data_IF_573032179461
#
_entry.id   IF_573032179461
#
_cell.length_a   1.000
_cell.length_b   1.000
_cell.length_c   1.000
_cell.angle_alpha   90.00
_cell.angle_beta   90.00
_cell.angle_gamma   90.00
#
_symmetry.space_group_name_H-M   'P 1'
#
loop_
_entity.id
_entity.type
_entity.pdbx_description
1 polymer ?
#
# COMPACT_ATOMS: atom_id res chain seq x y z
N UNK A 1 -10.60 9.35 -7.32
CA UNK A 1 -11.82 9.39 -6.83
C UNK A 1 -11.74 10.19 -5.80
N UNK A 2 -12.27 10.73 -5.41
CA UNK A 2 -12.81 11.62 -3.79
C UNK A 2 -13.98 11.39 -3.56
N UNK A 3 -14.17 11.27 -2.08
CA UNK A 3 -15.49 11.03 -1.52
C UNK A 3 -16.51 12.03 -1.56
N UNK A 4 -16.03 13.30 -1.94
CA UNK A 4 -16.98 14.68 -2.25
C UNK A 4 -18.04 14.03 -3.31
N UNK A 5 -18.96 14.18 -3.54
CA UNK A 5 -20.65 14.60 -4.42
C UNK A 5 -20.76 12.82 -4.23
N UNK A 6 -19.62 11.79 -3.92
CA UNK A 6 -19.90 10.37 -3.64
C UNK A 6 -20.41 9.34 -2.25
N UNK A 7 -20.33 10.34 -1.26
CA UNK A 7 -20.22 10.34 -0.28
C UNK A 7 -21.20 8.28 -0.03
N UNK A 8 -22.41 7.77 -0.34
CA UNK A 8 -22.98 6.88 -0.15
C UNK A 8 -22.33 6.11 -0.53
N UNK A 9 -21.68 6.07 -1.34
CA UNK A 9 -20.84 4.64 -2.09
C UNK A 9 -19.65 4.51 -1.00
N UNK A 10 -19.17 5.69 -0.78
CA UNK A 10 -17.81 5.38 0.17
C UNK A 10 -18.07 5.43 1.55
N UNK A 11 -19.12 6.27 2.50
CA UNK A 11 -19.27 5.83 3.47
C UNK A 11 -19.76 4.65 3.98
N UNK A 12 -19.88 3.31 3.29
CA UNK A 12 -20.30 2.35 3.52
C UNK A 12 -19.10 1.72 4.26
N UNK A 13 -17.71 2.45 4.37
CA UNK A 13 -16.83 1.98 5.27
C UNK A 13 -16.41 3.22 6.06
N UNK A 14 -17.39 4.11 6.21
CA UNK A 14 -17.28 4.92 7.44
C UNK A 14 -17.14 4.41 8.72
N UNK A 15 -17.00 4.62 9.48
CA UNK A 15 -17.16 4.55 11.21
C UNK A 15 -18.38 5.10 11.62
N UNK A 16 -19.85 5.13 11.01
CA UNK A 16 -20.66 6.24 11.21
C UNK A 16 -21.88 6.02 10.64
N UNK A 17 -22.80 6.35 10.64
CA UNK A 17 -24.28 6.22 10.44
C UNK A 17 -24.48 7.56 9.39
N UNK A 18 -24.92 7.60 8.34
CA UNK A 18 -25.84 8.61 7.50
C UNK A 18 -25.05 9.86 6.94
N UNK A 19 -23.53 9.86 6.71
CA UNK A 19 -23.09 10.74 6.17
C UNK A 19 -23.21 10.59 4.43
N UNK A 20 -23.81 11.58 3.86
CA UNK A 20 -24.73 11.42 2.83
C UNK A 20 -24.28 12.61 2.01
N UNK A 21 -23.52 13.35 2.67
CA UNK A 21 -23.64 14.84 1.98
C UNK A 21 -22.28 15.58 2.97
N UNK A 22 -22.15 17.00 2.79
CA UNK A 22 -21.32 17.66 3.33
C UNK A 22 -21.47 18.60 4.33
N UNK A 23 -23.21 18.20 4.84
CA UNK A 23 -23.78 18.99 5.89
C UNK A 23 -24.02 17.74 7.00
N UNK A 24 -22.98 16.42 7.24
CA UNK A 24 -23.03 15.62 8.02
C UNK A 24 -22.25 15.90 9.25
N UNK A 25 -23.28 15.83 10.73
CA UNK A 25 -23.15 16.33 12.11
C UNK A 25 -21.81 15.08 12.57
N UNK A 26 -20.84 15.75 12.66
CA UNK A 26 -19.21 14.91 13.02
C UNK A 26 -19.15 15.30 14.58
N UNK A 27 -20.29 15.89 15.25
CA UNK A 27 -20.37 15.61 16.62
C UNK A 27 -21.59 15.33 16.98
N UNK A 28 -22.07 14.59 16.79
CA UNK A 28 -23.57 13.77 16.66
C UNK A 28 -23.33 12.23 16.97
N UNK A 29 -22.93 12.10 18.09
CA UNK A 29 -22.35 10.77 18.88
C UNK A 29 -23.72 9.44 18.02
N UNK A 30 -24.57 9.80 18.05
CA UNK A 30 -25.49 8.74 17.71
C UNK A 30 -25.55 8.07 16.12
N UNK A 31 -24.42 9.18 15.54
CA UNK A 31 -23.91 8.63 14.72
C UNK A 31 -22.86 7.38 13.96
N UNK A 32 -22.21 7.07 15.24
CA UNK A 32 -20.86 6.68 15.64
C UNK A 32 -21.38 4.90 15.53
N UNK A 33 -20.67 4.11 14.55
CA UNK A 33 -20.94 3.37 14.63
C UNK A 33 -20.29 2.19 15.68
N UNK A 34 -20.93 1.58 16.46
CA UNK A 34 -20.16 0.80 17.29
C UNK A 34 -19.89 -0.48 16.67
N UNK A 35 -20.75 -1.01 15.95
CA UNK A 35 -20.91 -2.33 15.55
C UNK A 35 -19.92 -2.96 14.67
N UNK A 36 -19.65 -1.96 13.53
CA UNK A 36 -18.61 -2.26 12.47
C UNK A 36 -17.52 -2.95 13.17
N UNK A 37 -16.68 -2.29 14.09
CA UNK A 37 -15.44 -3.05 14.64
C UNK A 37 -15.78 -3.89 15.45
N UNK A 38 -16.93 -3.93 16.51
CA UNK A 38 -17.12 -4.68 17.61
C UNK A 38 -17.79 -5.95 17.56
N UNK A 39 -18.30 -6.33 16.12
CA UNK A 39 -19.64 -7.29 16.30
C UNK A 39 -18.76 -8.66 16.31
N UNK A 40 -19.13 -9.59 16.93
CA UNK A 40 -18.74 -10.72 17.03
C UNK A 40 -19.36 -12.37 16.44
N UNK A 41 -20.37 -11.77 15.83
CA UNK A 41 -21.76 -12.76 15.59
C UNK A 41 -21.01 -13.10 13.69
N UNK A 42 -20.35 -12.13 13.32
CA UNK A 42 -19.96 -12.59 11.46
C UNK A 42 -21.14 -12.10 10.60
N UNK A 43 -22.25 -11.85 11.46
CA UNK A 43 -23.62 -10.87 10.60
C UNK A 43 -23.68 -9.31 10.21
N UNK A 44 -23.22 -8.87 11.27
CA UNK A 44 -23.03 -7.52 10.87
C UNK A 44 -22.36 -7.17 9.38
N UNK A 45 -23.08 -5.99 8.77
CA UNK A 45 -22.65 -5.71 7.10
C UNK A 45 -23.36 -4.72 7.46
N UNK A 46 -22.58 -3.51 7.05
CA UNK A 46 -23.79 -2.38 6.25
C UNK A 46 -23.39 -2.22 4.43
N UNK A 47 -24.75 -1.89 4.20
CA UNK A 47 -25.55 -1.76 2.58
C UNK A 47 -24.40 -0.94 2.04
N UNK A 48 -23.94 -1.85 0.82
CA UNK A 48 -22.89 -1.24 0.07
C UNK A 48 -23.42 0.66 -0.65
N UNK A 49 -24.71 1.08 -0.67
CA UNK A 49 -24.75 2.43 -0.98
C UNK A 49 -25.82 3.27 0.30
N UNK A 50 -26.40 2.56 1.06
CA UNK A 50 -26.91 2.91 2.03
C UNK A 50 -26.57 3.88 3.24
N UNK A 51 -25.04 4.97 2.64
CA UNK A 51 -24.41 5.74 3.64
C UNK A 51 -24.21 5.70 4.84
N UNK A 52 -23.90 4.10 5.22
CA UNK A 52 -23.21 3.95 6.31
C UNK A 52 -24.15 3.00 7.06
N UNK A 53 -25.58 2.65 6.67
CA UNK A 53 -26.10 2.20 7.54
C UNK A 53 -26.44 0.20 7.13
N UNK A 54 -26.63 -0.54 7.66
CA UNK A 54 -26.82 -2.15 7.63
C UNK A 54 -28.23 -2.08 6.79
N UNK A 55 -28.83 -3.40 5.98
CA UNK A 55 -30.31 -3.55 6.10
C UNK A 55 -30.71 -3.51 7.06
N UNK A 56 -31.77 -2.93 7.28
CA UNK A 56 -32.85 -3.92 8.33
C UNK A 56 -34.35 -4.51 7.84
N UNK A 57 -34.12 -4.47 6.27
CA UNK A 57 -34.97 -5.05 5.87
C UNK A 57 -34.17 -6.40 4.70
N UNK A 58 -34.64 -7.27 4.06
CA UNK A 58 -33.72 -7.60 3.03
C UNK A 58 -33.94 -7.13 1.83
N UNK A 59 -32.90 -6.85 1.26
CA UNK A 59 -32.61 -5.79 0.26
C UNK A 59 -31.94 -6.43 -0.98
N UNK A 60 -32.33 -6.56 -2.21
CA UNK A 60 -31.75 -6.92 -3.53
C UNK A 60 -30.97 -6.67 -4.24
N UNK A 61 -29.37 -6.24 -4.15
CA UNK A 61 -28.54 -5.49 -4.08
C UNK A 61 -27.84 -5.67 -6.12
N UNK A 62 -27.89 -4.66 -6.84
CA UNK A 62 -27.55 -4.89 -8.22
C UNK A 62 -28.28 -5.90 -9.30
N UNK A 63 -29.72 -6.18 -8.82
CA UNK A 63 -30.56 -7.04 -9.32
C UNK A 63 -29.98 -8.49 -8.83
N UNK A 64 -29.02 -8.74 -8.55
CA UNK A 64 -28.74 -10.39 -8.32
C UNK A 64 -28.23 -10.95 -7.14
N UNK A 65 -27.67 -9.94 -5.50
CA UNK A 65 -27.52 -9.94 -4.76
C UNK A 65 -28.46 -9.88 -3.51
N UNK A 66 -28.77 -11.02 -2.61
CA UNK A 66 -29.71 -10.57 -1.64
C UNK A 66 -28.93 -10.05 -0.20
N UNK A 67 -28.97 -9.47 0.41
CA UNK A 67 -28.67 -8.90 1.55
C UNK A 67 -30.16 -8.66 2.48
N UNK A 68 -29.51 -9.62 3.68
CA UNK A 68 -30.49 -10.09 4.61
C UNK A 68 -30.63 -9.00 5.70
N UNK A 69 -31.39 -8.63 5.81
CA UNK A 69 -31.97 -7.84 7.27
C UNK A 69 -30.56 -8.19 8.43
N UNK A 70 -30.08 -7.26 8.82
CA UNK A 70 -29.49 -7.01 10.06
C UNK A 70 -30.11 -7.64 11.70
N UNK A 71 -30.25 -8.67 12.33
CA UNK A 71 -30.58 -8.88 13.06
C UNK A 71 -30.02 -7.95 14.71
N UNK A 72 -30.23 -6.50 14.45
CA UNK A 72 -29.18 -5.54 15.49
C UNK A 72 -29.44 -5.90 16.60
N UNK A 73 -30.58 -6.16 17.58
CA UNK A 73 -30.66 -6.80 18.59
C UNK A 73 -29.55 -7.70 18.87
N UNK A 74 -29.55 -9.09 17.92
CA UNK A 74 -28.30 -10.05 18.40
C UNK A 74 -27.55 -9.75 18.19
N UNK A 75 -26.78 -8.51 17.36
CA UNK A 75 -25.35 -8.19 16.84
C UNK A 75 -25.00 -7.10 18.51
N UNK A 76 -25.79 -6.47 18.96
CA UNK A 76 -25.79 -5.69 19.86
C UNK A 76 -25.34 -6.68 21.34
N UNK A 77 -26.03 -7.79 21.23
CA UNK A 77 -25.94 -8.85 22.45
C UNK A 77 -24.54 -9.47 22.49
N UNK A 78 -23.66 -9.49 21.22
CA UNK A 78 -22.82 -10.63 21.02
C UNK A 78 -22.07 -9.73 20.57
N UNK A 79 -21.82 -8.39 21.17
CA UNK A 79 -20.20 -7.39 20.77
C UNK A 79 -19.26 -7.79 22.05
N UNK A 80 -17.97 -7.66 21.19
CA UNK A 80 -16.39 -7.85 22.01
C UNK A 80 -15.47 -7.07 21.20
N UNK A 81 -14.44 -7.83 21.59
CA UNK A 81 -12.92 -7.42 21.09
C UNK A 81 -12.68 -7.37 19.67
N UNK A 82 -12.36 -6.20 18.89
CA UNK A 82 -12.42 -6.41 17.22
C UNK A 82 -11.44 -7.22 16.84
N UNK A 83 -12.11 -8.06 15.59
CA UNK A 83 -10.79 -8.88 15.06
C UNK A 83 -10.28 -8.58 13.96
N UNK A 84 -9.82 -9.64 12.98
CA UNK A 84 -9.03 -9.28 11.84
C UNK A 84 -10.18 -9.12 10.46
N UNK A 85 -11.10 -10.10 10.70
CA UNK A 85 -12.89 -9.62 9.91
C UNK A 85 -13.23 -8.43 10.12
N UNK A 86 -13.53 -8.08 11.42
CA UNK A 86 -14.13 -6.44 11.80
C UNK A 86 -13.18 -5.44 11.27
N UNK A 87 -12.04 -5.66 11.35
CA UNK A 87 -10.97 -4.48 10.46
C UNK A 87 -11.53 -4.39 8.84
N UNK A 88 -11.37 -5.79 8.47
CA UNK A 88 -11.20 -6.48 7.13
C UNK A 88 -12.55 -5.77 5.93
N UNK A 89 -13.48 -5.69 7.09
CA UNK A 89 -14.53 -4.98 6.83
C UNK A 89 -14.91 -4.20 5.37
N UNK A 90 -13.74 -3.36 5.97
CA UNK A 90 -13.28 -1.84 5.35
C UNK A 90 -11.99 -2.12 4.77
N UNK A 91 -10.86 -2.25 5.23
CA UNK A 91 -9.37 -2.52 5.18
C UNK A 91 -9.49 -3.50 3.88
N UNK A 92 -10.18 -4.77 3.58
CA UNK A 92 -9.75 -6.07 2.27
C UNK A 92 -10.21 -5.40 1.67
N UNK A 93 -11.90 -4.47 1.22
CA UNK A 93 -12.51 -4.58 0.05
C UNK A 93 -12.21 -2.72 -0.33
N UNK A 94 -11.33 -2.33 0.78
CA UNK A 94 -10.58 -0.95 0.18
C UNK A 94 -10.70 -0.94 -1.63
N UNK A 95 -10.89 0.30 -2.49
CA UNK A 95 -11.06 0.13 -3.95
C UNK A 95 -12.63 -0.17 -4.51
N UNK A 96 -13.18 -0.67 -4.04
CA UNK A 96 -15.04 -1.62 -4.58
C UNK A 96 -14.81 -2.83 -4.37
N UNK A 97 -13.66 -3.75 -4.08
CA UNK A 97 -13.51 -5.08 -4.04
C UNK A 97 -12.54 -5.75 -3.27
N UNK A 98 -12.51 -7.13 -2.82
CA UNK A 98 -10.93 -7.49 -2.35
C UNK A 98 -9.90 -6.98 -2.66
N UNK A 99 -9.12 -7.02 -2.04
CA UNK A 99 -7.62 -6.88 -2.39
C UNK A 99 -7.07 -5.94 -3.61
N UNK A 100 -8.04 -5.04 -3.98
CA UNK A 100 -8.35 -4.08 -4.67
C UNK A 100 -7.25 -2.58 -4.23
N UNK A 101 -7.30 -2.09 -3.68
CA UNK A 101 -6.66 -0.88 -3.35
C UNK A 101 -5.21 -1.52 -2.86
N UNK A 102 -5.10 -1.67 -1.57
CA UNK A 102 -4.02 -2.40 -1.05
C UNK A 102 -3.76 -3.68 -1.59
N UNK A 103 -2.11 -3.76 -1.63
CA UNK A 103 -1.52 -4.99 -2.49
C UNK A 103 -1.10 -6.02 -1.12
N UNK A 104 -1.37 -5.72 0.26
CA UNK A 104 -0.58 -6.58 1.30
C UNK A 104 -1.74 -6.78 2.71
N UNK A 105 -3.10 -6.29 1.84
CA UNK A 105 -4.40 -6.58 3.02
C UNK A 105 -5.37 -6.85 2.02
N UNK A 106 -5.71 -8.51 2.36
CA UNK A 106 -6.96 -8.82 1.52
C UNK A 106 -8.22 -9.80 2.07
N UNK A 107 -8.24 -10.03 2.36
CA UNK A 107 -9.41 -11.61 3.19
C UNK A 107 -9.07 -12.58 3.23
N UNK A 108 -7.80 -12.82 2.85
CA UNK A 108 -7.44 -14.51 2.86
C UNK A 108 -6.26 -13.90 4.28
N UNK A 109 -6.13 -12.63 4.88
CA UNK A 109 -5.82 -12.66 6.68
C UNK A 109 -6.76 -12.32 7.48
N UNK A 110 -7.92 -12.71 7.29
CA UNK A 110 -8.94 -13.34 8.22
C UNK A 110 -8.10 -14.41 9.32
N UNK A 111 -8.01 -15.90 8.25
CA UNK A 111 -6.90 -16.43 8.88
C UNK A 111 -5.88 -17.11 7.90
N UNK A 112 -4.70 -16.94 7.82
CA UNK A 112 -3.94 -16.60 6.85
C UNK A 112 -2.71 -17.84 7.65
N UNK A 113 -2.13 -18.45 6.55
CA UNK A 113 -0.84 -19.46 6.84
C UNK A 113 0.05 -18.42 7.34
N UNK A 114 1.28 -19.04 7.78
CA UNK A 114 2.54 -18.96 8.26
C UNK A 114 3.09 -17.93 6.82
N UNK A 115 2.76 -19.04 5.44
CA UNK A 115 3.75 -18.21 4.40
C UNK A 115 3.21 -16.87 3.80
N UNK A 116 1.73 -16.76 4.18
CA UNK A 116 1.07 -15.39 3.64
C UNK A 116 1.50 -14.25 4.69
N UNK A 117 1.23 -14.62 6.08
CA UNK A 117 2.04 -13.85 6.83
C UNK A 117 1.85 -14.47 8.53
N UNK A 118 3.37 -13.97 8.77
CA UNK A 118 3.96 -14.47 9.84
C UNK A 118 3.67 -14.46 11.74
N UNK A 119 3.12 -13.23 11.14
CA UNK A 119 2.38 -12.23 13.42
C UNK A 119 0.69 -13.09 12.57
N UNK A 120 0.01 -13.11 11.66
CA UNK A 120 -1.73 -13.12 11.49
C UNK A 120 -1.09 -14.41 11.42
N UNK A 121 -0.33 -15.61 11.35
CA UNK A 121 -0.55 -17.17 11.26
C UNK A 121 -1.69 -17.67 11.90
N UNK A 122 -2.70 -17.91 11.65
CA UNK A 122 -3.98 -18.64 12.64
C UNK A 122 -3.54 -19.98 13.30
N UNK A 123 -2.45 -20.76 13.43
CA UNK A 123 -1.90 -21.54 13.63
C UNK A 123 -0.44 -21.30 14.38
N UNK A 124 -0.11 -20.02 14.39
CA UNK A 124 0.92 -19.60 14.88
C UNK A 124 0.95 -18.28 15.99
N UNK A 125 1.45 -17.33 15.59
CA UNK A 125 1.17 -16.08 16.82
C UNK A 125 -0.41 -15.27 16.67
N UNK A 126 -1.02 -15.87 15.72
CA UNK A 126 -2.61 -15.24 15.38
C UNK A 126 -2.75 -14.00 15.68
N UNK A 127 -1.71 -12.81 14.89
CA UNK A 127 -2.18 -11.65 16.13
C UNK A 127 -3.09 -11.13 15.49
N UNK A 128 -4.25 -10.35 16.27
CA UNK A 128 -5.36 -9.55 15.76
C UNK A 128 -4.31 -8.06 14.98
N UNK A 129 -5.45 -7.03 14.34
CA UNK A 129 -5.24 -6.25 13.87
C UNK A 129 -4.65 -4.78 14.92
N UNK A 130 -5.50 -5.08 15.96
CA UNK A 130 -5.24 -4.02 17.40
C UNK A 130 -4.22 -4.46 18.23
N UNK A 131 -2.99 -6.17 17.95
CA UNK A 131 -2.34 -6.91 18.63
C UNK A 131 -1.09 -5.73 18.15
N UNK A 132 -0.74 -5.27 16.84
CA UNK A 132 0.73 -4.31 16.41
C UNK A 132 0.20 -2.56 16.07
N UNK A 133 -1.86 -2.66 15.92
CA UNK A 133 -2.20 -1.17 15.77
C UNK A 133 -2.53 -1.05 17.39
N UNK A 134 -1.95 -1.08 18.57
CA UNK A 134 -3.03 -0.59 20.02
C UNK A 134 -3.43 0.19 19.90
N UNK A 135 -4.49 0.22 20.56
CA UNK A 135 -5.71 1.55 20.84
C UNK A 135 -6.04 1.54 22.40
N UNK A 136 -5.61 2.70 22.37
CA UNK A 136 -5.93 3.62 23.25
C UNK A 136 -6.97 4.88 23.19
N UNK A 137 -8.05 4.74 24.74
CA UNK A 137 -9.06 5.62 23.94
C UNK A 137 -10.06 5.92 22.34
N UNK A 138 -10.00 4.42 21.92
CA UNK A 138 -9.98 4.41 20.58
C UNK A 138 -9.04 5.35 19.53
N UNK A 139 -8.13 5.53 19.94
CA UNK A 139 -6.98 5.76 19.17
C UNK A 139 -6.12 4.97 18.71
N UNK A 140 -6.84 4.49 17.29
CA UNK A 140 -6.01 3.23 17.24
C UNK A 140 -4.47 3.85 16.55
N UNK A 141 -3.35 3.61 17.06
CA UNK A 141 -1.98 3.17 16.38
C UNK A 141 -1.92 2.91 14.84
N UNK A 142 -1.19 3.50 14.18
CA UNK A 142 -0.80 3.58 12.63
C UNK A 142 -0.59 4.58 12.31
N UNK A 143 0.36 4.43 11.30
CA UNK A 143 1.20 5.88 10.47
C UNK A 143 0.03 5.82 9.41
N UNK A 144 -0.79 7.23 9.30
CA UNK A 144 -1.62 7.98 8.71
C UNK A 144 -0.63 8.68 7.87
N UNK A 145 -1.13 9.19 7.00
CA UNK A 145 -0.80 10.01 5.90
C UNK A 145 -0.21 11.00 6.86
N UNK A 146 -0.17 11.96 7.22
CA UNK A 146 0.14 13.40 7.82
C UNK A 146 0.90 12.85 9.47
N UNK A 147 1.04 12.02 10.02
CA UNK A 147 2.43 11.50 11.08
C UNK A 147 3.46 11.28 10.46
N UNK A 148 4.65 12.33 11.11
CA UNK A 148 5.85 11.75 10.43
C UNK A 148 6.30 10.71 11.04
N UNK A 149 6.99 9.96 10.21
CA UNK A 149 7.78 9.05 10.77
C UNK A 149 8.43 9.32 12.92
N UNK A 150 7.82 8.71 13.31
CA UNK A 150 8.60 9.10 14.82
C UNK A 150 9.87 9.24 14.93
N UNK A 151 10.67 10.02 15.74
CA UNK A 151 11.87 10.22 15.36
C UNK A 151 12.95 9.27 15.99
N UNK A 152 14.14 10.09 16.57
CA UNK A 152 15.05 8.19 16.17
C UNK A 152 15.00 7.14 16.86
N UNK A 153 15.74 6.33 16.82
CA UNK A 153 15.39 4.93 16.66
C UNK A 153 15.23 4.38 18.02
N UNK A 154 13.96 4.26 19.12
CA UNK A 154 13.67 4.23 19.78
C UNK A 154 12.37 3.04 20.08
N UNK A 155 13.23 1.53 20.78
CA UNK A 155 12.64 0.98 21.66
C UNK A 155 11.11 0.98 22.10
N UNK A 156 9.80 0.89 22.36
CA UNK A 156 9.11 1.15 22.83
C UNK A 156 8.71 0.26 24.32
N UNK A 157 9.31 0.98 25.59
CA UNK A 157 9.30 0.66 27.06
C UNK A 157 8.07 0.59 27.08
N UNK A 158 7.76 0.27 28.06
CA UNK A 158 6.45 -0.16 28.73
C UNK A 158 5.41 1.11 29.21
N UNK A 159 6.13 2.35 29.26
CA UNK A 159 5.79 3.76 29.24
C UNK A 159 5.09 4.12 27.69
N UNK A 160 5.38 3.25 26.92
CA UNK A 160 4.77 3.60 25.28
C UNK A 160 4.21 2.70 25.26
N UNK A 161 3.23 2.13 26.03
CA UNK A 161 1.89 0.96 25.46
C UNK A 161 1.42 2.49 24.87
N UNK A 162 1.34 1.71 23.49
CA UNK A 162 0.16 2.18 22.51
C UNK A 162 1.17 3.23 21.07
N UNK A 163 2.72 2.63 20.58
CA UNK A 163 2.97 2.89 19.59
C UNK A 163 3.68 1.52 19.25
N UNK A 164 3.47 0.58 19.16
CA UNK A 164 3.67 -1.01 18.71
C UNK A 164 3.93 -1.29 17.10
N UNK A 165 3.09 -0.35 16.39
CA UNK A 165 3.35 -0.88 15.19
C UNK A 165 4.53 -1.10 14.33
N UNK A 166 5.45 -0.69 15.00
CA UNK A 166 7.58 -0.70 14.44
C UNK A 166 7.76 -1.87 14.86
N UNK A 167 8.51 -2.38 13.31
CA UNK A 167 9.31 -4.16 14.20
C UNK A 167 9.98 -4.09 15.08
N UNK A 168 10.69 -2.76 15.20
CA UNK A 168 11.70 -2.84 16.28
C UNK A 168 11.27 -2.59 17.97
N UNK A 169 9.80 -2.53 17.94
CA UNK A 169 9.43 -2.59 19.08
C UNK A 169 9.31 -4.30 19.99
N UNK A 170 9.05 -5.34 18.57
CA UNK A 170 9.01 -6.43 19.33
C UNK A 170 10.54 -7.09 18.97
N UNK A 171 10.96 -6.52 17.58
CA UNK A 171 12.55 -7.02 17.28
C UNK A 171 13.81 -6.80 18.06
N UNK A 172 13.51 -5.30 17.91
CA UNK A 172 14.58 -4.57 18.49
C UNK A 172 15.59 -4.31 17.01
N UNK A 173 16.79 -3.81 16.93
CA UNK A 173 17.31 -2.91 16.09
C UNK A 173 18.50 -3.77 15.44
N UNK A 174 18.89 -4.65 15.97
CA UNK A 174 19.92 -5.58 15.58
C UNK A 174 19.27 -7.26 15.59
N UNK A 175 17.91 -7.58 14.91
CA UNK A 175 17.11 -8.82 15.11
C UNK A 175 18.21 -9.69 14.46
N UNK A 176 19.00 -9.44 13.90
CA UNK A 176 20.38 -11.22 13.37
C UNK A 176 21.05 -11.44 14.25
N UNK A 177 20.23 -12.54 14.87
CA UNK A 177 21.78 -13.02 15.65
C UNK A 177 21.86 -14.22 15.28
N UNK A 178 22.95 -14.85 15.57
CA UNK A 178 23.49 -16.58 15.45
C UNK A 178 22.52 -17.37 16.64
N UNK A 179 22.01 -18.14 15.43
CA UNK A 179 21.27 -19.30 16.46
C UNK A 179 22.02 -20.34 17.58
N UNK A 180 23.17 -20.35 17.31
CA UNK A 180 24.60 -20.69 18.11
C UNK A 180 25.47 -19.75 18.32
N UNK A 181 26.82 -20.10 19.14
CA UNK A 181 27.76 -18.96 19.52
C UNK A 181 28.83 -19.02 18.45
N UNK A 182 28.67 -19.27 17.32
CA UNK A 182 29.87 -19.23 16.48
C UNK A 182 29.51 -17.93 15.50
N UNK A 183 30.78 -16.61 15.36
CA UNK A 183 30.54 -15.49 14.98
C UNK A 183 29.76 -15.80 13.26
N UNK A 184 29.07 -15.11 12.94
CA UNK A 184 28.68 -14.76 11.16
C UNK A 184 28.65 -13.64 11.31
N UNK A 185 29.61 -12.98 10.09
CA UNK A 185 29.71 -11.62 9.57
C UNK A 185 28.19 -11.07 8.87
N UNK A 186 27.77 -12.18 8.47
CA UNK A 186 26.59 -11.79 7.32
C UNK A 186 25.43 -11.18 8.49
N UNK A 187 25.57 -11.66 9.54
CA UNK A 187 24.54 -11.45 10.59
C UNK A 187 24.62 -10.04 10.87
N UNK A 188 26.04 -9.67 11.11
CA UNK A 188 26.75 -8.19 11.63
C UNK A 188 26.25 -7.23 10.23
N UNK A 189 26.38 -7.66 9.22
CA UNK A 189 26.34 -7.13 7.78
C UNK A 189 24.63 -6.59 7.88
N UNK A 190 23.64 -7.75 8.09
CA UNK A 190 22.49 -7.53 7.44
C UNK A 190 21.87 -6.54 8.76
N UNK A 191 22.46 -6.27 10.16
CA UNK A 191 22.26 -5.73 10.98
C UNK A 191 22.13 -4.22 10.47
N UNK A 192 23.66 -3.68 10.02
CA UNK A 192 24.23 -2.55 9.61
C UNK A 192 23.18 -2.03 8.42
N UNK A 193 22.53 -3.04 7.39
CA UNK A 193 21.55 -2.82 6.49
C UNK A 193 20.35 -1.57 7.19
N UNK A 194 19.59 -2.14 8.45
CA UNK A 194 19.03 -1.32 9.02
C UNK A 194 18.87 -0.18 9.53
N UNK A 195 20.22 0.68 9.11
CA UNK A 195 19.99 1.94 9.49
C UNK A 195 19.44 2.35 7.93
N UNK A 196 19.81 1.82 6.94
CA UNK A 196 19.07 2.51 5.71
C UNK A 196 17.94 1.98 4.63
N UNK A 197 17.72 0.48 5.30
CA UNK A 197 17.19 -0.24 4.61
C UNK A 197 15.64 -0.89 5.75
N UNK A 198 14.63 -0.38 5.04
CA UNK A 198 13.50 -0.86 6.33
C UNK A 198 13.58 -2.06 6.20
N UNK A 199 13.04 -2.74 7.58
CA UNK A 199 12.53 -4.27 7.18
C UNK A 199 11.61 -4.96 6.61
N UNK A 200 10.40 -4.17 5.82
CA UNK A 200 9.39 -4.24 5.00
C UNK A 200 10.29 -4.67 3.74
N UNK A 201 11.59 -4.13 3.29
CA UNK A 201 12.00 -3.98 2.40
C UNK A 201 12.77 -5.28 2.15
N UNK A 202 13.21 -6.02 2.56
CA UNK A 202 13.85 -7.83 2.67
C UNK A 202 12.99 -8.38 3.44
N UNK A 203 11.44 -8.38 4.38
CA UNK A 203 10.87 -9.17 4.49
C UNK A 203 9.10 -9.24 3.98
N UNK A 204 9.13 -8.51 2.82
CA UNK A 204 7.94 -8.32 1.76
C UNK A 204 8.19 -8.11 0.41
N UNK A 205 8.94 -10.10 0.21
CA UNK A 205 9.53 -9.55 -0.99
C UNK A 205 8.35 -9.53 -2.64
N UNK A 206 7.96 -9.84 -1.96
CA UNK A 206 6.68 -9.73 -2.61
C UNK A 206 4.96 -9.35 -2.28
N UNK A 207 4.23 -8.62 -2.84
CA UNK A 207 2.92 -8.03 -2.83
C UNK A 207 1.69 -9.13 -3.50
N UNK A 208 0.33 -8.74 -3.00
CA UNK A 208 -0.61 -9.44 -3.79
C UNK A 208 -0.86 -10.95 -3.57
N UNK A 209 -0.29 -11.53 -2.58
CA UNK A 209 0.04 -13.10 -2.25
C UNK A 209 -1.10 -13.56 -2.31
N UNK A 210 -2.45 -12.91 -1.51
CA UNK A 210 -3.18 -13.73 -1.23
C UNK A 210 -4.30 -13.30 -2.38
N UNK A 211 -4.51 -12.10 -2.85
CA UNK A 211 -5.51 -12.06 -3.84
C UNK A 211 -4.65 -11.28 -4.91
N UNK A 212 -5.07 -11.12 -6.25
CA UNK A 212 -5.19 -10.23 -7.56
C UNK A 212 -5.38 -8.89 -6.93
N UNK A 213 -4.57 -7.65 -7.02
CA UNK A 213 -4.60 -6.31 -6.99
C UNK A 213 -4.50 -5.35 -7.98
N UNK A 214 -5.55 -4.55 -8.09
CA UNK A 214 -5.25 -3.57 -9.38
C UNK A 214 -4.12 -2.72 -8.64
N UNK A 215 -3.44 -2.66 -10.62
CA UNK A 215 -2.28 -1.85 -10.76
C UNK A 215 -1.95 -0.76 -11.47
N UNK A 216 -2.95 -0.94 -12.77
CA UNK A 216 -3.19 0.16 -13.58
C UNK A 216 -4.79 0.82 -13.68
N UNK A 217 -5.20 2.06 -13.42
CA UNK A 217 -6.88 2.33 -13.70
C UNK A 217 -6.87 3.40 -14.68
N UNK A 218 -7.65 3.13 -16.17
CA UNK A 218 -7.39 4.20 -17.16
C UNK A 218 -9.02 4.22 -17.55
N UNK A 219 -9.38 5.69 -16.38
CA UNK A 219 -10.75 6.34 -16.90
C UNK A 219 -10.90 6.58 -18.28
N UNK A 220 -10.10 7.41 -18.89
CA UNK A 220 -10.57 7.83 -20.38
C UNK A 220 -10.98 6.60 -21.35
N UNK A 221 -11.12 5.34 -20.70
CA UNK A 221 -11.49 4.25 -21.76
C UNK A 221 -13.40 3.86 -21.79
N UNK A 222 -13.94 4.49 -20.36
CA UNK A 222 -14.90 4.21 -19.35
C UNK A 222 -15.62 4.97 -20.81
N UNK A 223 -17.59 4.98 -20.81
CA UNK A 223 -18.62 4.96 -21.23
C UNK A 223 -18.56 4.25 -22.71
N UNK A 224 -17.60 2.83 -23.23
CA UNK A 224 -18.11 1.99 -24.02
C UNK A 224 -19.10 0.67 -24.16
N UNK A 225 -20.18 0.89 -24.96
CA UNK A 225 -21.59 -0.33 -24.63
C UNK A 225 -21.08 -1.07 -26.07
N UNK A 226 -21.93 -2.24 -25.44
CA UNK A 226 -22.32 -2.74 -26.87
C UNK A 226 -23.91 -2.90 -26.53
N UNK A 227 -24.28 -3.04 -27.81
CA UNK A 227 -26.34 -3.16 -27.90
C UNK A 227 -26.82 -2.43 -27.12
N UNK A 228 -26.34 -0.84 -26.65
CA UNK A 228 -26.89 -0.28 -25.44
C UNK A 228 -26.51 -0.16 -24.22
N UNK A 229 -25.94 -1.69 -23.95
CA UNK A 229 -25.61 -2.22 -22.89
C UNK A 229 -24.63 -1.97 -22.09
N UNK A 230 -24.23 -1.74 -20.76
CA UNK A 230 -22.80 -1.85 -20.56
C UNK A 230 -22.17 -3.33 -20.35
N UNK A 231 -20.86 -2.98 -20.74
CA UNK A 231 -19.42 -4.16 -20.95
C UNK A 231 -18.79 -4.42 -19.91
N UNK A 232 -18.33 -5.73 -19.38
CA UNK A 232 -17.51 -5.84 -18.01
C UNK A 232 -17.27 -6.92 -19.21
N UNK A 233 -15.53 -6.97 -19.27
CA UNK A 233 -14.83 -7.79 -19.76
C UNK A 233 -13.91 -8.70 -18.69
N UNK A 234 -14.16 -9.79 -18.22
CA UNK A 234 -13.14 -10.51 -17.43
C UNK A 234 -11.45 -10.76 -17.91
N UNK A 235 -10.75 -10.70 -16.97
CA UNK A 235 -9.36 -11.25 -17.73
C UNK A 235 -9.13 -12.39 -16.74
N UNK A 236 -7.82 -13.16 -17.13
CA UNK A 236 -7.47 -14.51 -16.74
C UNK A 236 -7.20 -14.57 -15.11
N UNK A 237 -6.81 -13.09 -14.47
CA UNK A 237 -6.70 -13.30 -12.85
C UNK A 237 -8.43 -13.40 -12.43
N UNK A 238 -9.55 -13.80 -12.86
CA UNK A 238 -11.06 -13.97 -12.44
C UNK A 238 -11.49 -12.18 -12.08
N UNK A 239 -10.44 -11.16 -12.63
CA UNK A 239 -11.47 -9.54 -12.22
C UNK A 239 -11.37 -9.33 -13.80
N UNK A 240 -11.80 -7.91 -13.68
CA UNK A 240 -12.65 -7.03 -14.41
C UNK A 240 -11.62 -6.08 -15.04
N UNK A 241 -11.25 -6.71 -16.45
CA UNK A 241 -9.47 -5.87 -17.05
C UNK A 241 -10.95 -4.46 -17.89
N UNK A 242 -11.68 -4.67 -17.92
CA UNK A 242 -12.80 -3.60 -18.65
C UNK A 242 -13.75 -3.49 -17.80
N UNK A 243 -14.57 -2.52 -17.48
CA UNK A 243 -16.23 -2.15 -17.42
C UNK A 243 -16.39 -0.83 -17.95
N UNK A 244 -17.79 -0.36 -18.39
CA UNK A 244 -17.95 1.02 -19.11
C UNK A 244 -18.01 1.71 -18.21
N UNK A 245 -18.30 1.35 -16.41
CA UNK A 245 -18.65 2.21 -15.70
C UNK A 245 -17.36 2.63 -15.08
N UNK A 246 -15.74 2.19 -15.04
CA UNK A 246 -14.53 2.21 -14.89
C UNK A 246 -13.58 2.60 -15.79
N UNK A 247 -13.63 1.94 -17.18
CA UNK A 247 -12.71 2.05 -18.06
C UNK A 247 -11.79 0.73 -17.96
N UNK A 248 -10.52 1.32 -18.40
CA UNK A 248 -10.01 -0.32 -18.46
C UNK A 248 -8.99 -0.52 -16.87
N UNK A 249 -8.72 -1.80 -16.72
CA UNK A 249 -8.09 -2.21 -15.32
C UNK A 249 -7.10 -3.06 -15.59
N UNK A 250 -5.99 -2.80 -14.79
CA UNK A 250 -4.77 -4.27 -14.92
C UNK A 250 -4.30 -4.75 -13.35
N UNK A 251 -4.04 -6.07 -13.27
CA UNK A 251 -4.23 -6.45 -12.47
C UNK A 251 -2.88 -7.62 -12.68
N UNK A 252 -2.54 -7.79 -11.51
CA UNK A 252 -1.25 -8.53 -11.26
C UNK A 252 -1.22 -9.38 -9.38
N UNK A 253 -0.60 -9.95 -9.40
CA UNK A 253 -0.42 -11.47 -8.18
C UNK A 253 1.13 -11.75 -8.14
N UNK A 254 1.49 -11.95 -7.26
CA UNK A 254 2.78 -12.23 -6.45
C UNK A 254 3.71 -10.55 -7.20
N UNK A 255 3.38 -9.65 -6.83
CA UNK A 255 4.23 -8.77 -7.72
C UNK A 255 5.59 -8.49 -6.61
N UNK A 256 6.44 -7.46 -7.51
CA UNK A 256 7.71 -7.07 -6.90
C UNK A 256 7.07 -5.66 -6.58
N UNK A 257 7.63 -5.51 -5.34
CA UNK A 257 7.71 -3.94 -4.92
C UNK A 257 8.48 -2.80 -5.16
N UNK A 258 7.77 -1.48 -5.38
CA UNK A 258 9.29 -0.46 -6.03
C UNK A 258 9.88 -0.18 -5.05
N UNK A 259 11.25 0.31 -4.72
CA UNK A 259 11.81 0.43 -3.39
C UNK A 259 12.04 2.26 -3.68
N UNK A 260 11.92 2.50 -3.13
CA UNK A 260 12.00 4.14 -3.07
C UNK A 260 12.65 5.01 -1.12
N UNK A 261 13.14 5.63 -1.44
CA UNK A 261 14.02 6.44 -0.12
C UNK A 261 12.70 6.91 0.71
N UNK A 262 12.01 6.61 2.13
CA UNK A 262 10.93 7.15 3.00
C UNK A 262 11.53 7.44 4.05
N UNK A 263 11.38 8.60 4.55
CA UNK A 263 11.22 8.91 5.71
C UNK A 263 9.74 9.20 6.69
N UNK A 264 9.06 8.62 6.32
CA UNK A 264 7.34 8.17 7.04
C UNK A 264 6.70 9.57 6.45
N UNK A 265 7.00 10.35 5.69
CA UNK A 265 5.84 11.68 5.28
C UNK A 265 5.61 11.44 3.52
N UNK A 266 4.64 12.06 3.29
CA UNK A 266 3.95 11.86 2.06
C UNK A 266 4.08 13.33 1.40
N UNK A 267 3.96 13.49 0.40
CA UNK A 267 3.46 14.89 -0.47
C UNK A 267 2.30 14.52 -0.91
N UNK A 268 0.99 14.96 -1.08
CA UNK A 268 -0.38 14.88 -1.59
C UNK A 268 -0.58 16.32 -2.72
N UNK A 269 -1.35 15.88 -3.46
CA UNK A 269 -1.97 17.12 -4.05
C UNK A 269 -3.28 17.42 -3.93
N UNK A 270 -3.79 18.17 -3.50
CA UNK A 270 -4.97 18.77 -2.86
C UNK A 270 -6.12 19.65 -3.67
N UNK A 271 -7.42 19.38 -2.94
CA UNK A 271 -8.25 19.74 -3.64
C UNK A 271 -8.34 20.86 -4.36
N UNK A 272 -8.03 21.48 -5.93
CA UNK A 272 -8.16 22.75 -6.88
C UNK A 272 -7.06 23.09 -6.64
N UNK A 273 -5.69 22.21 -6.27
CA UNK A 273 -4.26 22.40 -6.59
C UNK A 273 -3.62 22.33 -7.65
N UNK A 274 -3.19 23.42 -8.51
CA UNK A 274 -2.89 23.43 -9.79
C UNK A 274 -1.96 22.32 -10.45
N UNK A 275 -1.53 21.33 -11.26
CA UNK A 275 -0.86 20.30 -11.81
C UNK A 275 -0.46 20.46 -12.67
N UNK A 276 0.94 20.64 -13.69
CA UNK A 276 0.70 20.85 -15.39
C UNK A 276 0.97 19.54 -15.74
N UNK A 277 0.37 18.96 -16.67
CA UNK A 277 0.14 17.82 -17.55
C UNK A 277 1.40 17.85 -18.41
N UNK A 278 2.54 16.63 -18.05
CA UNK A 278 3.39 16.14 -18.88
C UNK A 278 3.62 14.62 -19.47
N UNK A 279 4.44 14.03 -20.00
CA UNK A 279 5.23 12.90 -20.01
C UNK A 279 4.98 11.90 -19.34
N UNK A 280 5.59 12.63 -18.21
CA UNK A 280 5.36 11.62 -16.78
C UNK A 280 3.76 11.47 -16.04
N UNK A 281 3.85 10.80 -15.10
CA UNK A 281 2.35 10.67 -14.53
C UNK A 281 2.60 11.76 -12.90
N UNK A 282 1.47 12.47 -12.99
CA UNK A 282 1.45 12.95 -11.95
C UNK A 282 1.32 12.10 -10.56
N UNK A 283 2.02 12.61 -9.63
CA UNK A 283 2.43 12.08 -8.16
C UNK A 283 1.59 12.35 -7.01
N UNK A 284 0.39 11.79 -7.26
CA UNK A 284 -0.57 12.26 -6.26
C UNK A 284 -0.61 12.14 -4.70
N UNK A 285 0.18 10.76 -4.51
CA UNK A 285 0.77 10.78 -3.05
C UNK A 285 2.15 10.23 -3.83
N UNK A 286 3.06 10.79 -3.04
CA UNK A 286 4.47 11.24 -3.27
C UNK A 286 4.97 10.65 -2.01
N UNK A 287 5.69 9.24 -1.58
CA UNK A 287 6.67 8.85 -0.72
C UNK A 287 7.66 10.18 -0.66
N UNK A 288 8.06 11.37 0.68
CA UNK A 288 8.95 11.57 0.82
C UNK A 288 10.45 10.75 1.36
N UNK A 289 11.52 11.16 0.81
CA UNK A 289 12.60 11.05 1.25
C UNK A 289 13.84 11.13 0.73
N UNK A 290 15.48 11.11 1.24
CA UNK A 290 16.47 11.02 0.08
C UNK A 290 17.15 10.09 0.98
N UNK A 291 18.28 10.18 -0.04
CA UNK A 291 19.58 9.40 0.53
C UNK A 291 20.31 10.34 1.67
N UNK A 292 20.30 11.65 1.63
CA UNK A 292 21.12 12.82 2.71
C UNK A 292 19.97 12.67 3.41
N UNK A 293 18.97 12.53 3.52
CA UNK A 293 18.02 12.59 4.69
C UNK A 293 18.52 11.37 5.83
N UNK A 294 19.01 11.87 7.40
CA UNK A 294 19.02 10.73 8.02
C UNK A 294 17.99 9.51 8.64
N UNK A 295 16.69 10.36 8.26
CA UNK A 295 15.45 9.54 8.91
C UNK A 295 14.88 9.23 7.50
N UNK A 296 15.67 8.71 6.61
CA UNK A 296 15.10 7.91 5.48
C UNK A 296 15.33 6.97 5.08
N UNK A 297 14.62 5.74 5.14
CA UNK A 297 15.30 4.05 4.70
C UNK A 297 15.07 4.13 3.45
N UNK A 298 15.10 2.83 2.90
CA UNK A 298 14.97 2.74 1.65
C UNK A 298 13.92 1.81 1.89
N UNK A 299 12.34 1.94 1.48
CA UNK A 299 10.89 1.19 1.37
C UNK A 299 10.38 0.47 0.53
N UNK A 300 9.85 -0.48 0.36
CA UNK A 300 8.71 -1.24 -0.02
C UNK A 300 7.35 -0.62 -0.72
N UNK A 301 7.09 -0.30 -1.91
CA UNK A 301 5.93 0.24 -2.26
C UNK A 301 4.70 -0.75 -3.38
N UNK A 302 3.69 -0.29 -3.44
CA UNK A 302 3.34 -0.80 -4.36
C UNK A 302 2.21 0.39 -5.17
N UNK A 303 3.13 0.33 -6.29
CA UNK A 303 3.16 1.55 -7.58
C UNK A 303 1.24 1.33 -7.82
N UNK A 304 0.48 2.27 -8.02
CA UNK A 304 -0.84 2.57 -8.61
C UNK A 304 -0.47 3.54 -9.81
N UNK A 305 -0.58 2.95 -10.61
CA UNK A 305 -0.86 4.19 -12.56
C UNK A 305 -1.97 4.16 -12.36
N UNK A 306 -2.14 5.02 -13.34
CA UNK A 306 -4.02 5.52 -13.56
C UNK A 306 -3.93 6.99 -14.58
N UNK A 307 -5.18 6.85 -15.58
CA UNK A 307 -5.28 7.77 -16.01
C UNK A 307 -6.84 8.42 -15.69
N UNK A 308 -6.81 9.78 -15.26
CA UNK A 308 -8.13 10.21 -14.33
C UNK A 308 -8.28 11.49 -14.48
N UNK A 309 -9.38 12.10 -15.38
CA UNK A 309 -10.09 13.11 -15.29
C UNK A 309 -9.42 14.43 -15.07
N UNK A 310 -9.19 15.19 -15.82
CA UNK A 310 -8.26 16.45 -15.69
C UNK A 310 -9.32 17.64 -16.41
N UNK A 311 -9.15 18.91 -15.89
CA UNK A 311 -9.62 20.47 -16.69
C UNK A 311 -8.13 20.74 -16.86
N UNK A 312 -7.72 20.82 -18.22
CA UNK A 312 -6.88 21.50 -18.97
C UNK A 312 -6.75 23.35 -18.91
N UNK A 313 -7.89 23.87 -18.76
CA UNK A 313 -7.76 25.47 -18.59
C UNK A 313 -7.29 25.99 -16.94
N UNK A 314 -8.24 25.30 -16.14
CA UNK A 314 -8.02 25.58 -14.73
C UNK A 314 -6.75 24.31 -14.46
N UNK A 315 -5.77 23.86 -14.87
CA UNK A 315 -4.93 22.69 -14.41
C UNK A 315 -5.46 21.99 -13.43
N UNK A 316 -6.22 20.98 -12.85
CA UNK A 316 -6.80 20.57 -11.92
C UNK A 316 -6.91 19.57 -11.84
N UNK A 317 -6.95 18.62 -10.95
CA UNK A 317 -7.62 17.28 -11.10
C UNK A 317 -9.12 17.40 -11.04
N UNK A 318 -9.87 16.96 -11.58
CA UNK A 318 -11.28 16.64 -11.43
C UNK A 318 -12.09 15.76 -10.47
N UNK A 319 -12.54 16.16 -9.81
CA UNK A 319 -13.48 15.75 -8.72
C UNK A 319 -15.11 15.04 -9.43
N UNK A 320 -15.37 14.21 -9.87
CA UNK A 320 -16.07 13.72 -10.87
C UNK A 320 -17.55 12.96 -9.67
N UNK A 321 -18.58 13.39 -10.03
CA UNK A 321 -20.04 12.37 -9.53
C UNK A 321 -19.69 11.27 -10.36
N UNK A 322 -19.77 10.05 -9.37
CA UNK A 322 -19.76 9.04 -10.14
C UNK A 322 -21.09 8.06 -9.33
N UNK A 323 -21.39 8.46 -8.50
CA UNK A 323 -22.75 7.65 -7.83
C UNK A 323 -23.94 8.35 -7.78
N UNK A 324 -24.86 8.43 -8.27
CA UNK A 324 -26.07 8.57 -8.41
C UNK A 324 -27.25 8.07 -8.89
N UNK A 325 -28.67 8.38 -9.11
CA UNK A 325 -29.63 8.03 -9.93
C UNK A 325 -29.84 8.38 -11.40
N UNK A 326 -29.77 7.96 -12.60
CA UNK A 326 -29.53 8.91 -13.53
C UNK A 326 -30.17 10.17 -13.93
N UNK A 327 -29.39 10.89 -14.16
CA UNK A 327 -30.04 12.56 -14.20
C UNK A 327 -29.11 13.57 -13.70
N UNK A 328 -28.79 12.64 -12.00
CA UNK A 328 -28.49 13.31 -11.14
C UNK A 328 -26.57 13.79 -11.81
N UNK A 329 -26.10 13.45 -12.86
CA UNK A 329 -24.76 14.02 -13.20
C UNK A 329 -23.62 12.83 -12.90
N UNK A 330 -24.39 11.79 -12.35
CA UNK A 330 -23.62 10.72 -11.99
C UNK A 330 -23.02 9.36 -12.98
N UNK A 331 -21.50 9.72 -13.32
CA UNK A 331 -21.19 8.98 -14.53
C UNK A 331 -21.78 7.50 -14.50
N UNK A 332 -21.97 7.00 -13.51
CA UNK A 332 -22.22 5.49 -13.72
C UNK A 332 -23.63 5.16 -14.08
N UNK A 333 -24.22 5.80 -13.94
CA UNK A 333 -25.76 6.10 -14.82
C UNK A 333 -25.99 6.82 -15.74
N UNK A 334 -25.24 7.79 -15.84
CA UNK A 334 -25.40 9.17 -16.91
C UNK A 334 -24.30 8.57 -18.15
N UNK A 335 -22.98 8.24 -17.95
CA UNK A 335 -21.67 7.94 -18.62
C UNK A 335 -21.06 9.44 -19.84
N UNK A 336 -21.95 10.37 -19.34
CA UNK A 336 -21.41 11.68 -19.57
C UNK A 336 -20.12 12.20 -18.30
N UNK A 337 -19.36 12.45 -18.76
CA UNK A 337 -18.07 13.15 -18.04
C UNK A 337 -18.01 14.37 -17.53
N UNK A 338 -18.55 15.56 -18.88
CA UNK A 338 -18.63 16.86 -18.31
C UNK A 338 -19.71 16.69 -17.53
N UNK A 339 -20.39 16.15 -17.62
CA UNK A 339 -22.17 16.12 -16.11
C UNK A 339 -21.18 15.75 -15.32
N UNK A 340 -20.62 14.93 -15.16
CA UNK A 340 -19.69 14.23 -13.89
C UNK A 340 -18.93 15.37 -13.08
N UNK A 341 -18.32 16.22 -14.10
CA UNK A 341 -16.93 16.67 -13.74
C UNK A 341 -17.67 18.62 -13.15
N UNK A 342 -18.82 18.71 -14.08
CA UNK A 342 -19.59 20.03 -13.94
C UNK A 342 -20.26 19.40 -12.20
N UNK A 343 -21.04 18.08 -11.89
CA UNK A 343 -21.59 18.14 -10.37
C UNK A 343 -20.90 18.23 -9.52
N UNK A 344 -19.66 17.07 -10.04
CA UNK A 344 -18.26 16.71 -8.67
C UNK A 344 -17.55 17.75 -8.65
N UNK A 345 -17.45 18.91 -8.91
CA UNK A 345 -16.57 20.26 -9.16
C UNK A 345 -17.71 20.85 -7.76
N UNK A 346 -18.67 21.18 -9.08
CA UNK A 346 -19.75 21.94 -7.58
C UNK A 346 -19.60 21.41 -6.54
N UNK A 347 -20.20 20.09 -6.02
CA UNK A 347 -20.12 19.72 -4.93
C UNK A 347 -18.99 20.06 -4.16
N UNK A 348 -17.66 20.24 -4.65
CA UNK A 348 -16.51 20.71 -4.17
C UNK A 348 -16.15 21.70 -3.90
N UNK A 349 -17.19 23.18 -4.07
CA UNK A 349 -17.14 24.32 -4.50
C UNK A 349 -15.71 24.68 -5.21
N UNK A 350 -15.11 23.74 -6.34
CA UNK A 350 -14.62 24.15 -6.97
C UNK A 350 -14.83 24.33 -8.48
N UNK A 351 -13.81 25.64 -9.24
CA UNK A 351 -14.52 25.70 -10.54
C UNK A 351 -14.21 24.93 -11.54
N UNK A 352 -14.87 24.55 -12.38
CA UNK A 352 -14.84 23.65 -13.98
C UNK A 352 -14.94 24.71 -15.07
N UNK A 353 -14.15 24.36 -15.97
CA UNK A 353 -14.07 25.21 -17.05
C UNK A 353 -15.13 24.38 -18.54
N UNK A 354 -15.90 23.46 -18.46
CA UNK A 354 -16.35 22.93 -19.09
C UNK A 354 -15.45 21.76 -19.75
N UNK A 355 -14.59 21.81 -19.80
CA UNK A 355 -13.57 20.81 -20.51
C UNK A 355 -12.82 19.70 -20.06
N UNK A 356 -12.95 18.08 -20.27
CA UNK A 356 -12.51 17.13 -19.34
C UNK A 356 -11.58 16.55 -20.26
N UNK A 357 -10.20 16.40 -19.77
CA UNK A 357 -9.09 15.33 -20.88
C UNK A 357 -9.07 14.36 -19.45
N UNK A 358 -7.55 13.70 -19.81
CA UNK A 358 -7.02 12.29 -18.84
C UNK A 358 -5.48 12.74 -18.93
N UNK A 359 -5.39 12.90 -17.82
CA UNK A 359 -3.71 12.64 -17.31
C UNK A 359 -2.89 11.16 -16.49
N UNK A 360 -2.06 11.42 -17.21
CA UNK A 360 -1.33 10.27 -16.21
C UNK A 360 -1.14 10.33 -14.86
N UNK A 361 -1.67 9.56 -13.93
CA UNK A 361 -1.30 9.91 -12.09
C UNK A 361 -0.85 8.62 -11.53
N UNK A 362 0.18 8.66 -10.64
CA UNK A 362 0.69 7.37 -9.67
C UNK A 362 0.40 8.04 -8.68
N UNK A 363 0.04 6.79 -7.86
CA UNK A 363 0.26 6.95 -6.19
C UNK A 363 0.72 6.08 -5.49
N UNK A 364 1.90 6.41 -4.21
CA UNK A 364 2.28 4.90 -3.52
C UNK A 364 1.68 5.14 -2.60
N UNK A 365 1.56 3.26 -2.16
CA UNK A 365 1.09 2.74 -1.08
C UNK A 365 2.50 2.13 -0.38
N UNK A 366 2.32 2.23 0.98
CA UNK A 366 3.52 1.15 1.66
C UNK A 366 3.43 0.29 2.42
N UNK A 367 4.22 -0.49 2.12
CA UNK A 367 3.50 -2.40 2.15
C UNK A 367 3.75 -2.64 3.65
N UNK A 368 3.33 -3.26 4.54
CA UNK A 368 3.81 -3.22 5.88
C UNK A 368 3.09 -4.55 6.48
N UNK A 369 2.29 -5.39 5.75
CA UNK A 369 1.91 -6.80 6.08
C UNK A 369 2.18 -7.55 5.22
N UNK A 370 2.30 -8.77 5.39
CA UNK A 370 2.35 -9.91 4.83
C UNK A 370 3.80 -10.17 4.99
N UNK A 371 4.07 -10.29 6.24
CA UNK A 371 5.16 -10.51 6.49
C UNK A 371 5.88 -11.92 6.19
N UNK A 372 6.71 -12.45 5.48
CA UNK A 372 7.05 -13.93 4.70
C UNK A 372 8.06 -14.39 5.59
N UNK A 373 7.80 -15.80 6.30
CA UNK A 373 9.12 -16.57 6.99
C UNK A 373 10.46 -16.08 6.26
N UNK A 374 11.52 -16.23 6.93
CA UNK A 374 12.41 -15.77 7.20
C UNK A 374 13.37 -16.62 5.98
N UNK A 375 13.21 -17.54 5.92
CA UNK A 375 13.96 -18.45 4.59
C UNK A 375 13.43 -17.22 3.50
N UNK A 376 12.03 -17.04 3.09
CA UNK A 376 11.99 -16.13 1.97
C UNK A 376 12.23 -14.63 1.73
N UNK A 377 12.75 -14.35 3.03
CA UNK A 377 13.30 -12.68 2.94
C UNK A 377 14.69 -12.52 1.95
N UNK A 378 14.44 -11.60 1.55
CA UNK A 378 15.66 -10.96 0.36
C UNK A 378 17.08 -11.65 0.81
N UNK A 379 17.56 -12.27 -0.01
CA UNK A 379 19.41 -12.47 -0.09
C UNK A 379 20.19 -11.31 -0.52
N UNK A 380 21.08 -11.39 -0.16
CA UNK A 380 22.27 -10.44 -0.62
C UNK A 380 22.07 -10.36 -1.92
N UNK A 381 22.14 -11.06 -3.38
CA UNK A 381 21.95 -11.37 -4.61
C UNK A 381 20.64 -10.70 -4.91
N UNK A 382 19.87 -10.57 -4.15
CA UNK A 382 18.58 -9.83 -4.86
C UNK A 382 19.01 -8.82 -4.77
N UNK A 383 19.70 -8.09 -4.44
CA UNK A 383 20.05 -6.09 -4.53
C UNK A 383 21.15 -6.03 -5.05
N UNK A 384 22.12 -6.79 -4.65
CA UNK A 384 24.13 -6.56 -4.44
C UNK A 384 23.76 -7.93 -6.15
N UNK A 385 23.27 -6.91 -7.34
CA UNK A 385 23.45 -7.18 -8.64
C UNK A 385 23.68 -5.88 -9.48
N UNK A 386 24.27 -6.10 -10.88
CA UNK A 386 24.75 -5.46 -11.74
C UNK A 386 23.13 -5.12 -12.87
N UNK A 387 22.21 -6.30 -13.00
CA UNK A 387 21.18 -5.49 -14.09
C UNK A 387 19.47 -6.52 -13.16
N UNK A 388 18.90 -5.59 -12.95
CA UNK A 388 17.24 -6.40 -12.43
C UNK A 388 17.48 -6.62 -11.15
N UNK A 389 18.42 -6.00 -10.11
CA UNK A 389 18.46 -6.45 -8.84
C UNK A 389 17.26 -4.97 -8.48
N UNK A 390 16.74 -5.71 -7.19
CA UNK A 390 15.67 -5.15 -5.92
C UNK A 390 15.95 -3.73 -5.82
N UNK A 391 16.96 -3.18 -6.55
CA UNK A 391 17.41 -1.67 -5.76
C UNK A 391 17.71 -1.32 -6.83
N UNK A 392 17.96 -1.53 -7.84
CA UNK A 392 18.25 -0.98 -9.63
C UNK A 392 18.36 0.84 -9.46
N UNK A 393 16.91 1.52 -9.19
CA UNK A 393 16.47 2.47 -9.12
C UNK A 393 16.61 3.69 -8.27
N UNK A 394 17.53 2.98 -7.39
CA UNK A 394 17.79 3.50 -5.90
C UNK A 394 19.52 4.14 -6.22
N UNK A 395 19.33 5.93 -6.33
CA UNK A 395 20.70 6.42 -6.45
C UNK A 395 20.74 6.96 -5.15
N UNK A 396 22.04 7.69 -5.30
CA UNK A 396 22.80 8.55 -4.15
C UNK A 396 23.14 7.93 -3.27
N UNK A 397 23.48 6.06 -3.37
CA UNK A 397 24.35 5.10 -2.53
C UNK A 397 25.13 4.26 -3.36
N UNK A 398 26.08 4.18 -3.12
CA UNK A 398 27.28 3.34 -3.65
C UNK A 398 26.83 1.83 -2.86
N UNK A 399 26.23 0.78 -3.58
CA UNK A 399 25.74 -0.64 -4.04
C UNK A 399 26.79 -1.48 -4.45
N UNK A 400 27.57 -2.23 -3.27
CA UNK A 400 28.44 -3.30 -3.88
C UNK A 400 27.78 -3.65 -4.90
N UNK A 401 27.95 -4.31 -5.79
CA UNK A 401 27.74 -5.68 -6.60
C UNK A 401 26.80 -5.06 -8.04
N UNK A 402 26.25 -4.13 -7.50
CA UNK A 402 25.50 -3.08 -8.61
C UNK A 402 26.20 -1.68 -9.34
N UNK A 403 26.68 -1.11 -8.33
CA UNK A 403 27.73 -0.44 -8.72
C UNK A 403 29.51 -0.22 -8.59
N UNK A 404 29.76 0.30 -9.65
CA UNK A 404 31.56 0.56 -9.82
C UNK A 404 32.24 1.50 -10.19
N UNK A 405 33.23 1.73 -9.87
CA UNK A 405 33.74 2.77 -10.14
C UNK A 405 34.89 2.40 -10.94
N UNK A 406 35.12 1.98 -11.97
CA UNK A 406 35.87 1.69 -13.14
C UNK A 406 37.54 1.75 -12.47
N UNK A 407 37.68 2.78 -12.34
CA UNK A 407 39.45 3.60 -11.65
C UNK A 407 39.67 2.89 -10.61
N UNK A 408 38.67 2.79 -9.79
CA UNK A 408 38.96 1.65 -8.28
C UNK A 408 39.26 0.66 -8.87
N UNK A 409 38.66 -0.16 -9.73
CA UNK A 409 38.48 -0.84 -9.68
C UNK A 409 40.25 -1.80 -10.25
N UNK A 410 40.12 -0.88 -11.80
CA UNK A 410 41.59 -0.39 -11.99
C UNK A 410 42.78 -0.49 -11.42
N UNK A 411 43.19 0.01 -10.17
CA UNK A 411 43.92 0.38 -9.46
C UNK A 411 43.68 -0.75 -8.52
N UNK A 412 42.91 -1.48 -7.78
CA UNK A 412 42.66 -2.51 -7.06
C UNK A 412 43.21 -3.82 -7.68
N UNK A 413 42.82 -4.01 -9.13
CA UNK A 413 43.39 -5.46 -9.97
C UNK A 413 44.84 -5.19 -10.09
N UNK A 414 45.33 -3.97 -10.41
CA UNK A 414 46.44 -3.63 -10.36
C UNK A 414 47.61 -3.97 -8.83
N UNK A 415 47.38 -3.19 -8.20
CA UNK A 415 48.07 -3.44 -6.71
C UNK A 415 47.92 -5.12 -6.05
N UNK A 416 46.50 -6.13 -6.35
CA UNK A 416 46.39 -7.64 -6.50
C UNK A 416 47.30 -8.38 -7.29
N UNK A 417 47.94 -7.74 -8.63
CA UNK A 417 48.55 -8.54 -9.67
C UNK A 417 50.07 -7.83 -8.87
N UNK A 418 50.57 -6.75 -8.19
CA UNK A 418 52.05 -6.30 -8.07
C UNK A 418 52.26 -7.38 -6.55
N UNK A 419 50.98 -7.26 -5.81
CA UNK A 419 50.95 -8.48 -4.37
C UNK A 419 51.49 -9.40 -4.94
N UNK A 420 50.61 -10.25 -5.68
CA UNK A 420 50.66 -11.75 -6.65
C UNK A 420 52.23 -11.84 -7.07
N UNK A 421 52.89 -10.84 -7.73
CA UNK A 421 54.08 -10.93 -8.01
C UNK A 421 55.55 -10.92 -7.37
N UNK A 422 54.97 -10.12 -6.13
CA UNK A 422 56.14 -9.79 -5.09
C UNK A 422 55.94 -11.14 -4.07
N UNK A 423 55.10 -11.53 -3.87
CA UNK A 423 55.21 -12.91 -3.19
C UNK A 423 55.80 -14.01 -4.00
N UNK A 424 55.39 -14.17 -5.14
CA UNK A 424 55.63 -15.31 -6.10
C UNK A 424 57.50 -14.91 -6.18
N UNK A 425 58.11 -13.56 -6.30
CA UNK A 425 59.24 -13.80 -6.43
C UNK A 425 60.07 -14.04 -4.88
N UNK A 426 59.13 -13.41 -3.96
CA UNK A 426 59.91 -13.89 -2.68
C UNK A 426 59.86 -15.39 -2.69
N UNK A 427 58.37 -15.75 -2.71
CA UNK A 427 58.72 -17.84 -2.45
C UNK A 427 59.79 -18.30 -3.37
N UNK A 428 59.87 -18.05 -4.69
CA UNK A 428 61.20 -18.51 -5.69
C UNK A 428 62.58 -17.87 -5.13
N UNK A 429 62.77 -16.83 -4.30
CA UNK A 429 64.26 -15.86 -4.18
C UNK A 429 64.43 -17.16 -3.09
N UNK A 430 63.43 -17.43 -1.63
CA UNK A 430 63.49 -18.45 -0.91
C UNK A 430 64.06 -19.87 -1.53
N UNK A 431 62.87 -20.53 -2.43
CA UNK A 431 63.22 -21.66 -3.03
C UNK A 431 64.89 -21.86 -3.63
N UNK A 432 65.65 -20.50 -4.47
CA UNK A 432 66.53 -20.41 -4.95
C UNK A 432 67.49 -20.48 -3.99
N UNK A 433 67.83 -19.64 -3.03
CA UNK A 433 68.46 -19.63 -1.76
C UNK A 433 68.41 -20.97 -0.88
N UNK A 434 67.58 -21.75 -0.48
CA UNK A 434 67.50 -23.01 -0.36
C UNK A 434 68.45 -23.97 -0.72
N UNK A 435 68.55 -24.29 -2.42
CA UNK A 435 69.14 -25.02 -3.19
C UNK A 435 70.63 -24.59 -3.22
N UNK A 436 71.14 -23.42 -3.14
CA UNK A 436 72.33 -23.26 -2.75
C UNK A 436 73.25 -23.44 -1.50
N UNK A 437 73.04 -24.49 -1.70
CA UNK A 437 74.03 -25.34 -0.46
C UNK A 437 75.62 -25.65 -1.21
#
# INVERSE_FOLDING_TARGET
MAVTSNWCRCTSCHAGYGWKDKNFDFNKVENIDCLVCHDTTGTYKKFPTDCGYPPLKDKVFAGKKLFKAVNLSFVAQHVGPSTRESCGKCHFYSGGGDGVKRGDIDSTLIAPDKKLDVHMDAKGLNFTCATCHTTTAHEIDGRHYDTPAPGGLALAFPKYEGHRVRCESCHGLRPHRPKQKLFDWRLVKLNDHTDRVACQTCHIPLYARGRPTNIYWDWSTAGQFKDGKPIVKMGPLGRPVYHSKKGTLKWGRDLVPVYRWYNGTYSYILPGEKVEAGPEPIEIIKPNGSPTDPKARIFPFKPHLGKQPYDPVNKTLIIPKLFGPKGSGAFWADHDWKAAAAAGMAAAGLPFSGEVTFVKTIYYHALSHMVAPKEDALKCGACHIRKGGRLADISGVYLPGRDRVPELDKIGATLCLIALCLVTIHGLARIILAFKK
#
